data_IF_699872097235
#
_entry.id   IF_699872097235
#
_cell.length_a   1.000
_cell.length_b   1.000
_cell.length_c   1.000
_cell.angle_alpha   90.00
_cell.angle_beta   90.00
_cell.angle_gamma   90.00
#
_symmetry.space_group_name_H-M   'P 1'
#
loop_
_entity.id
_entity.type
_entity.pdbx_description
1 polymer ?
#
# COMPACT_ATOMS: atom_id res chain seq x y z
N UNK A 1 -17.36 -21.01 -0.44
CA UNK A 1 -15.98 -21.13 -1.08
C UNK A 1 -16.57 -21.57 -2.27
N UNK A 2 -15.79 -21.05 -3.61
CA UNK A 2 -16.28 -21.58 -5.08
C UNK A 2 -14.78 -22.33 -4.89
N UNK A 3 -15.08 -24.00 -5.32
CA UNK A 3 -13.54 -24.80 -4.96
C UNK A 3 -13.24 -25.00 -6.62
N UNK A 4 -13.86 -23.84 -7.67
CA UNK A 4 -12.91 -23.72 -8.78
C UNK A 4 -12.47 -22.57 -8.67
N UNK A 5 -11.95 -21.60 -7.77
CA UNK A 5 -11.64 -20.12 -7.57
C UNK A 5 -12.10 -19.14 -9.16
N UNK A 6 -13.11 -20.01 -9.66
CA UNK A 6 -13.79 -18.99 -10.70
C UNK A 6 -14.19 -17.44 -10.73
N UNK A 7 -14.00 -17.07 -9.22
CA UNK A 7 -14.59 -16.02 -8.85
C UNK A 7 -13.92 -15.38 -7.79
N UNK A 8 -12.71 -15.87 -7.77
CA UNK A 8 -11.32 -14.83 -6.51
C UNK A 8 -10.96 -13.90 -7.41
N UNK A 9 -10.18 -12.69 -6.30
CA UNK A 9 -9.16 -11.81 -7.02
C UNK A 9 -8.09 -12.42 -6.90
N UNK A 10 -7.41 -12.45 -7.79
CA UNK A 10 -6.11 -13.10 -7.89
C UNK A 10 -4.57 -12.30 -8.03
N UNK A 11 -4.58 -11.23 -8.96
CA UNK A 11 -3.87 -10.45 -8.90
C UNK A 11 -3.65 -8.79 -8.82
N UNK A 12 -4.08 -7.99 -8.42
CA UNK A 12 -4.14 -6.54 -9.14
C UNK A 12 -2.93 -6.13 -8.53
N UNK A 13 -2.29 -6.48 -9.73
CA UNK A 13 -1.04 -5.40 -9.37
C UNK A 13 0.07 -4.65 -10.70
N UNK A 14 0.50 -3.64 -10.28
CA UNK A 14 1.34 -2.96 -11.37
C UNK A 14 2.74 -3.14 -11.72
N UNK A 15 2.43 -4.94 -11.62
CA UNK A 15 3.48 -5.32 -12.72
C UNK A 15 5.37 -5.36 -11.97
N UNK A 16 6.08 -5.45 -13.08
CA UNK A 16 7.44 -5.60 -13.02
C UNK A 16 8.05 -4.11 -14.38
N UNK A 17 7.86 -2.93 -13.91
CA UNK A 17 8.48 -2.30 -14.65
C UNK A 17 9.63 -2.21 -15.64
N UNK A 18 9.94 -2.01 -16.40
CA UNK A 18 11.51 -2.04 -17.15
C UNK A 18 12.70 -1.67 -16.16
N UNK A 19 12.30 -0.27 -15.12
CA UNK A 19 13.04 -0.04 -14.27
C UNK A 19 13.55 -1.16 -13.41
N UNK A 20 12.82 -1.97 -13.37
CA UNK A 20 12.61 -3.26 -12.64
C UNK A 20 12.13 -2.97 -10.63
N UNK A 21 11.24 -1.68 -10.78
CA UNK A 21 10.31 -1.34 -9.90
C UNK A 21 9.38 -2.30 -10.02
N UNK A 22 9.47 -3.11 -8.74
CA UNK A 22 8.48 -4.14 -8.52
C UNK A 22 7.40 -3.74 -7.59
N UNK A 23 6.00 -3.91 -7.91
CA UNK A 23 4.93 -3.97 -7.63
C UNK A 23 4.23 -2.29 -7.24
N UNK A 24 4.89 -1.44 -7.79
CA UNK A 24 4.99 -0.08 -7.27
C UNK A 24 4.50 0.61 -8.67
N UNK A 25 3.59 1.98 -8.35
CA UNK A 25 3.13 3.19 -9.26
C UNK A 25 3.35 4.24 -8.61
N UNK A 26 3.73 5.60 -8.60
CA UNK A 26 3.53 6.78 -8.46
C UNK A 26 1.89 7.01 -8.45
N UNK A 27 1.59 7.49 -7.34
CA UNK A 27 0.27 8.13 -7.12
C UNK A 27 0.30 9.57 -7.60
N UNK A 28 -1.00 10.01 -7.36
CA UNK A 28 -0.76 11.65 -7.11
C UNK A 28 -0.61 12.24 -5.58
N UNK A 29 -0.01 13.18 -5.61
CA UNK A 29 0.20 13.64 -4.47
C UNK A 29 -1.03 13.92 -3.39
N UNK A 30 -1.98 14.42 -4.15
CA UNK A 30 -3.42 14.43 -3.12
C UNK A 30 -3.98 13.77 -2.66
N UNK A 31 -3.37 12.12 -3.39
CA UNK A 31 -4.27 10.96 -3.07
C UNK A 31 -3.92 10.48 -1.29
N UNK A 32 -2.58 10.65 -0.93
CA UNK A 32 -1.67 10.92 0.27
C UNK A 32 -2.08 12.22 1.39
N UNK A 33 -2.23 11.90 2.54
CA UNK A 33 -2.16 13.12 3.58
C UNK A 33 -1.94 11.97 4.64
N UNK A 34 -0.93 12.77 5.32
CA UNK A 34 0.01 11.88 6.88
C UNK A 34 0.31 13.47 7.95
N UNK A 35 -0.58 12.66 9.14
CA UNK A 35 -0.11 13.57 10.08
C UNK A 35 0.73 12.67 11.02
N UNK A 36 2.16 12.85 11.33
CA UNK A 36 2.57 11.45 11.92
C UNK A 36 2.54 12.13 13.86
N UNK A 37 2.47 13.41 13.70
CA UNK A 37 2.41 13.74 15.45
C UNK A 37 0.77 13.71 15.87
N UNK A 38 -0.02 14.18 15.24
CA UNK A 38 -1.41 13.33 15.06
C UNK A 38 -2.10 12.11 14.93
N UNK A 39 -0.95 10.89 14.57
CA UNK A 39 -1.00 9.54 14.45
C UNK A 39 -2.51 9.40 13.45
N UNK A 40 -2.33 10.51 12.09
CA UNK A 40 -3.29 10.03 11.32
C UNK A 40 -2.79 10.00 9.67
N UNK A 41 -3.36 9.46 9.47
CA UNK A 41 -2.81 9.30 7.60
C UNK A 41 -4.19 9.17 6.40
N UNK A 42 -4.20 9.22 5.53
CA UNK A 42 -4.87 8.69 4.87
C UNK A 42 -4.36 8.44 2.81
N UNK A 43 -4.71 7.12 2.96
CA UNK A 43 -4.62 7.36 1.00
C UNK A 43 -6.26 7.01 0.63
N UNK A 44 -6.29 7.39 -0.44
CA UNK A 44 -7.55 8.18 -1.36
C UNK A 44 -7.01 7.50 -2.86
N UNK A 45 -7.58 6.53 -3.21
CA UNK A 45 -7.06 6.37 -5.23
C UNK A 45 -8.36 5.88 -5.46
N UNK A 46 -9.25 6.64 -7.04
CA UNK A 46 -10.40 6.20 -7.11
C UNK A 46 -10.47 5.83 -8.51
N UNK A 47 -10.75 4.86 -8.86
CA UNK A 47 -10.50 4.13 -10.40
C UNK A 47 -9.33 3.96 -11.08
N UNK A 48 -8.72 3.81 -9.76
CA UNK A 48 -6.63 3.49 -10.24
C UNK A 48 -7.09 2.13 -11.26
N UNK A 49 -6.41 2.41 -13.12
CA UNK A 49 -6.33 1.84 -13.54
C UNK A 49 -5.21 0.80 -13.25
N UNK A 50 -5.38 -0.43 -13.57
CA UNK A 50 -4.66 -1.84 -12.97
C UNK A 50 -4.85 -2.84 -13.73
N UNK A 51 -3.89 -3.83 -13.97
CA UNK A 51 -3.72 -5.02 -14.73
C UNK A 51 -3.96 -5.96 -13.50
N UNK A 52 -5.12 -7.16 -14.14
CA UNK A 52 -5.60 -7.86 -13.23
C UNK A 52 -4.79 -9.24 -14.19
N UNK A 53 -3.91 -10.37 -13.10
CA UNK A 53 -3.03 -11.18 -14.09
C UNK A 53 -3.88 -12.41 -13.92
N UNK A 54 -4.39 -12.37 -13.11
CA UNK A 54 -5.02 -13.65 -13.27
C UNK A 54 -4.33 -14.89 -11.72
N UNK A 55 -3.43 -14.65 -11.64
CA UNK A 55 -2.88 -15.63 -10.92
C UNK A 55 -1.29 -15.24 -10.70
N UNK A 56 -0.62 -15.72 -9.40
CA UNK A 56 0.68 -15.03 -8.72
C UNK A 56 1.67 -15.23 -10.10
N UNK A 57 1.54 -16.97 -11.02
CA UNK A 57 2.48 -17.14 -11.80
C UNK A 57 2.33 -16.09 -12.94
N UNK A 58 1.35 -15.65 -13.42
CA UNK A 58 0.83 -14.84 -14.22
C UNK A 58 1.49 -12.75 -14.04
N UNK A 59 1.75 -13.30 -13.03
CA UNK A 59 1.98 -11.44 -12.35
C UNK A 59 3.51 -11.54 -12.11
N UNK A 60 4.02 -12.70 -12.04
CA UNK A 60 5.63 -12.93 -11.92
C UNK A 60 6.16 -13.20 -12.80
N UNK A 61 5.79 -13.63 -14.20
CA UNK A 61 6.21 -14.20 -15.28
C UNK A 61 5.52 -13.61 -16.78
N UNK A 62 4.58 -13.19 -16.82
CA UNK A 62 3.78 -12.79 -17.78
C UNK A 62 3.58 -13.48 -18.87
N UNK A 63 3.19 -15.33 -18.51
CA UNK A 63 3.07 -15.97 -19.36
C UNK A 63 1.40 -15.87 -20.10
N UNK A 64 0.47 -14.79 -20.08
CA UNK A 64 -0.17 -14.17 -20.61
C UNK A 64 -0.26 -12.62 -20.89
N UNK A 65 -1.31 -12.04 -21.40
CA UNK A 65 -1.85 -11.13 -21.33
C UNK A 65 -2.84 -10.66 -20.18
N UNK A 66 -2.28 -9.83 -19.84
CA UNK A 66 -3.56 -9.35 -18.32
C UNK A 66 -4.72 -8.92 -19.06
N UNK A 67 -5.61 -8.90 -18.09
CA UNK A 67 -6.89 -7.97 -18.40
C UNK A 67 -7.12 -6.46 -17.45
N UNK A 68 -7.72 -5.97 -18.13
CA UNK A 68 -8.02 -4.36 -17.70
C UNK A 68 -8.98 -4.66 -16.73
N UNK A 69 -8.63 -4.03 -15.27
CA UNK A 69 -8.74 -3.88 -14.03
C UNK A 69 -8.74 -2.39 -13.55
N UNK A 70 -9.80 -2.05 -12.78
CA UNK A 70 -9.75 -0.79 -11.80
C UNK A 70 -9.57 -0.90 -10.44
N UNK A 71 -9.09 -0.14 -9.78
CA UNK A 71 -9.45 -0.77 -7.96
C UNK A 71 -9.20 1.01 -7.94
N UNK A 72 -10.35 0.75 -6.39
CA UNK A 72 -10.32 1.99 -5.70
C UNK A 72 -10.01 1.77 -4.21
N UNK A 73 -9.30 2.60 -3.91
CA UNK A 73 -9.07 2.47 -1.81
C UNK A 73 -9.55 3.89 -1.35
N UNK A 74 -10.00 3.70 -0.19
CA UNK A 74 -9.71 4.60 0.83
C UNK A 74 -9.32 3.34 2.41
N UNK A 75 -7.90 3.78 2.66
CA UNK A 75 -7.12 3.46 3.54
C UNK A 75 -7.24 4.53 4.71
N UNK A 76 -7.30 4.27 5.66
CA UNK A 76 -6.90 5.35 6.75
C UNK A 76 -6.31 4.77 8.13
N UNK A 77 -5.14 5.56 8.20
CA UNK A 77 -4.42 5.41 9.66
C UNK A 77 -4.59 6.19 11.18
N UNK A 78 -5.08 6.18 11.86
CA UNK A 78 -5.71 6.50 13.00
C UNK A 78 -5.36 6.19 14.54
N UNK A 79 -5.17 6.78 15.27
CA UNK A 79 -5.33 6.45 16.52
C UNK A 79 -4.21 5.68 17.31
N UNK A 80 -2.96 6.56 18.13
CA UNK A 80 -1.79 5.99 18.58
C UNK A 80 -2.17 5.17 19.42
N UNK A 81 -1.12 3.90 18.78
CA UNK A 81 -0.73 2.78 19.69
C UNK A 81 0.01 2.70 20.67
N UNK A 82 1.68 3.53 19.99
CA UNK A 82 2.67 3.56 20.36
C UNK A 82 3.58 4.16 19.66
N UNK A 83 4.19 5.03 19.88
CA UNK A 83 5.27 6.01 19.33
C UNK A 83 6.91 5.33 19.77
N UNK A 84 7.67 5.63 18.94
CA UNK A 84 9.11 5.26 19.23
C UNK A 84 10.24 5.70 17.63
N UNK A 85 10.99 5.41 17.94
CA UNK A 85 12.07 6.01 17.08
C UNK A 85 13.18 4.78 16.96
N UNK A 86 13.53 4.98 15.63
CA UNK A 86 14.71 4.10 15.47
C UNK A 86 16.36 4.56 15.04
N UNK A 87 17.41 4.75 15.23
CA UNK A 87 18.19 4.77 14.80
C UNK A 87 19.50 4.01 15.03
N UNK A 88 20.31 3.59 13.98
CA UNK A 88 21.49 2.58 14.24
C UNK A 88 22.22 2.69 13.04
N UNK A 89 23.47 3.21 13.62
CA UNK A 89 24.85 3.22 13.21
C UNK A 89 25.16 2.58 11.65
N UNK A 90 24.74 1.02 12.03
CA UNK A 90 24.93 0.11 11.20
C UNK A 90 24.20 0.44 9.82
N UNK A 91 22.88 0.82 9.92
CA UNK A 91 21.93 1.09 9.39
C UNK A 91 21.49 2.92 8.99
N UNK A 92 22.48 3.37 8.33
CA UNK A 92 22.23 4.68 8.42
C UNK A 92 20.82 5.67 8.68
N UNK A 93 19.65 5.22 8.67
CA UNK A 93 18.46 5.84 8.77
C UNK A 93 17.90 5.79 9.53
N UNK A 94 17.15 7.33 10.30
CA UNK A 94 16.27 7.41 11.47
C UNK A 94 15.34 7.62 11.04
N UNK A 95 14.13 6.98 12.26
CA UNK A 95 13.14 7.08 11.75
C UNK A 95 12.38 7.47 13.51
N UNK A 96 11.38 8.58 13.33
CA UNK A 96 10.54 8.48 14.48
C UNK A 96 9.25 7.83 13.47
N UNK A 97 8.71 7.08 14.72
CA UNK A 97 7.21 6.33 14.21
C UNK A 97 5.94 6.02 15.36
N UNK A 98 4.66 6.42 14.66
CA UNK A 98 3.62 6.00 15.51
C UNK A 98 2.97 4.71 15.28
N UNK A 99 3.00 3.69 15.69
CA UNK A 99 1.79 2.80 15.66
C UNK A 99 0.68 2.86 15.46
N UNK A 100 -0.37 2.32 14.92
CA UNK A 100 -1.85 3.41 14.56
C UNK A 100 -2.93 1.72 14.98
N UNK A 101 -4.04 2.11 14.62
CA UNK A 101 -5.15 1.71 13.89
C UNK A 101 -5.11 1.93 12.75
N UNK A 102 -5.77 0.81 11.71
CA UNK A 102 -6.13 1.00 10.37
C UNK A 102 -7.48 0.67 10.24
N UNK A 103 -8.09 1.19 9.05
CA UNK A 103 -9.41 0.48 8.43
C UNK A 103 -8.89 1.01 6.87
N UNK A 104 -9.57 -0.56 5.84
CA UNK A 104 -9.42 -0.24 4.78
C UNK A 104 -10.73 -0.42 4.18
N UNK A 105 -11.35 0.46 3.52
CA UNK A 105 -12.42 0.24 2.64
C UNK A 105 -11.87 0.56 0.96
N UNK A 106 -12.06 -1.06 -0.06
CA UNK A 106 -11.80 -0.95 -1.58
C UNK A 106 -12.79 -1.74 -1.78
N UNK A 107 -12.65 -1.14 -3.58
CA UNK A 107 -13.56 -1.88 -4.01
C UNK A 107 -12.56 -2.05 -5.44
N UNK A 108 -13.28 -3.14 -6.26
CA UNK A 108 -12.10 -3.75 -7.71
C UNK A 108 -13.12 -4.22 -8.96
N UNK A 109 -12.66 -3.98 -10.11
CA UNK A 109 -13.52 -4.37 -11.09
C UNK A 109 -12.66 -4.81 -12.29
N UNK A 110 -12.74 -6.24 -12.83
CA UNK A 110 -12.44 -7.03 -14.19
C UNK A 110 -13.52 -7.81 -15.23
N UNK A 111 -13.27 -7.13 -15.81
CA UNK A 111 -14.43 -7.69 -16.80
C UNK A 111 -16.15 -7.40 -16.43
N UNK A 112 -16.62 -8.19 -16.16
CA UNK A 112 -18.13 -8.52 -15.17
C UNK A 112 -17.74 -8.44 -14.02
N UNK A 113 -16.63 -8.71 -13.26
CA UNK A 113 -16.69 -8.95 -11.92
C UNK A 113 -16.37 -8.02 -11.04
N UNK A 114 -17.31 -7.74 -10.26
CA UNK A 114 -16.80 -6.64 -8.90
C UNK A 114 -16.60 -6.98 -7.76
N UNK A 115 -15.85 -6.77 -7.06
CA UNK A 115 -15.46 -6.85 -5.44
C UNK A 115 -15.42 -5.46 -4.60
N UNK A 116 -16.00 -5.55 -3.64
CA UNK A 116 -15.74 -4.85 -2.65
C UNK A 116 -15.93 -5.29 -1.72
N UNK A 117 -14.98 -4.33 -0.41
CA UNK A 117 -15.11 -4.29 0.99
C UNK A 117 -17.09 -4.30 1.31
N UNK A 118 -17.10 -4.91 2.52
CA UNK A 118 -18.28 -5.21 3.18
C UNK A 118 -18.01 -4.50 4.31
N UNK A 119 -19.23 -4.11 4.95
CA UNK A 119 -19.34 -3.18 6.52
C UNK A 119 -18.90 -4.07 7.80
N UNK A 120 -17.99 -5.54 7.02
CA UNK A 120 -17.11 -6.49 8.55
C UNK A 120 -16.60 -5.65 9.66
N UNK A 121 -16.42 -6.76 10.43
CA UNK A 121 -14.95 -5.90 11.10
C UNK A 121 -13.75 -6.10 10.45
N UNK A 122 -12.80 -5.23 10.67
CA UNK A 122 -11.53 -5.82 9.88
C UNK A 122 -9.91 -6.02 10.99
N UNK A 123 -9.19 -6.74 11.37
CA UNK A 123 -8.49 -7.41 12.00
C UNK A 123 -6.83 -6.35 11.92
N UNK A 124 -6.82 -5.70 12.16
CA UNK A 124 -5.57 -4.72 11.96
C UNK A 124 -4.11 -5.54 12.74
N UNK A 125 -3.35 -6.42 12.13
CA UNK A 125 -2.40 -6.76 12.19
C UNK A 125 -1.27 -5.71 12.55
N UNK A 126 -1.14 -4.82 11.53
CA UNK A 126 0.28 -3.49 11.59
C UNK A 126 -0.35 -2.66 10.83
N UNK A 127 -0.04 -1.47 11.23
CA UNK A 127 0.11 -0.13 10.61
C UNK A 127 0.66 1.07 11.67
N UNK A 128 1.33 1.14 10.99
CA UNK A 128 2.13 2.32 11.05
C UNK A 128 2.44 3.64 10.16
N UNK A 129 2.58 4.64 10.80
CA UNK A 129 2.82 6.01 10.27
C UNK A 129 4.26 6.61 10.37
N UNK A 130 5.59 6.74 9.45
CA UNK A 130 6.86 6.93 10.12
C UNK A 130 6.74 8.19 9.45
N UNK A 131 8.04 9.22 9.53
CA UNK A 131 8.84 10.35 9.19
C UNK A 131 10.47 9.85 8.90
N UNK A 132 11.09 9.29 8.07
CA UNK A 132 12.47 8.87 7.94
C UNK A 132 13.39 9.52 7.37
N UNK A 133 14.74 10.31 8.02
CA UNK A 133 15.19 11.00 7.09
C UNK A 133 16.60 9.80 6.67
N UNK A 134 16.56 10.22 5.15
CA UNK A 134 17.58 9.09 4.62
C UNK A 134 18.83 8.91 5.02
N UNK A 135 19.41 8.09 5.00
CA UNK A 135 20.91 8.20 5.53
C UNK A 135 22.07 8.38 4.73
N UNK A 136 22.37 9.09 4.09
CA UNK A 136 23.39 10.10 3.29
C UNK A 136 23.05 11.28 4.40
N UNK A 137 22.18 11.43 5.06
CA UNK A 137 21.82 12.54 5.92
C UNK A 137 21.98 12.08 7.45
N UNK A 138 22.44 11.06 7.56
CA UNK A 138 22.79 10.58 8.85
C UNK A 138 24.10 11.46 10.01
N UNK A 139 23.71 11.59 10.98
CA UNK A 139 24.66 12.31 11.87
C UNK A 139 24.93 13.99 11.68
N UNK A 140 24.56 14.23 10.07
CA UNK A 140 24.65 15.88 9.65
C UNK A 140 23.30 16.36 10.45
N UNK A 141 24.32 17.96 10.96
CA UNK A 141 22.96 18.64 12.25
C UNK A 141 21.90 19.00 10.97
N UNK A 142 20.63 19.97 11.26
CA UNK A 142 20.15 20.07 10.45
C UNK A 142 20.22 21.78 9.69
N UNK A 143 21.67 22.06 9.85
CA UNK A 143 22.28 23.08 9.69
C UNK A 143 23.98 22.99 8.70
N UNK A 144 23.51 21.65 8.52
CA UNK A 144 24.76 21.12 6.84
C UNK A 144 24.42 20.87 5.79
#
# INVERSE_FOLDING_TARGET
>A
MDPTFATQIHDYDPGITTSSLFWTIAVPDHAVSADVDEAEARLQLSDLAIADYGNILNGLFHTSPPSPGNVTFDIRWFGAQKRGSFSDATKPFQMRFVQTNAHIKWSGSTGADHFHTTGGPQTVNFAQIAQERNGVFFGKGDDD
#
